data_IF_181490448275
#
_entry.id   IF_181490448275
#
_cell.length_a   1.000
_cell.length_b   1.000
_cell.length_c   1.000
_cell.angle_alpha   90.00
_cell.angle_beta   90.00
_cell.angle_gamma   90.00
#
_symmetry.space_group_name_H-M   'P 1'
#
loop_
_entity.id
_entity.type
_entity.pdbx_description
1 polymer ?
#
# COMPACT_ATOMS: atom_id res chain seq x y z
N UNK A 1 33.95 -8.40 -5.94
CA UNK A 1 33.74 -7.27 -4.49
C UNK A 1 33.32 -6.45 -5.66
N UNK A 2 32.40 -6.13 -5.87
CA UNK A 2 31.33 -5.15 -6.62
C UNK A 2 29.82 -4.89 -5.77
N UNK A 3 30.27 -3.82 -5.14
CA UNK A 3 28.93 -2.35 -4.82
C UNK A 3 28.05 -2.96 -3.88
N UNK A 4 27.68 -3.23 -3.04
CA UNK A 4 26.38 -3.36 -2.36
C UNK A 4 26.01 -1.54 -2.67
N UNK A 5 24.46 -1.92 -3.52
CA UNK A 5 23.76 -0.81 -3.61
C UNK A 5 22.77 -0.19 -2.38
N UNK A 6 22.84 0.75 -1.88
CA UNK A 6 22.01 1.05 -1.13
C UNK A 6 20.62 0.97 -1.08
N UNK A 7 19.63 -0.07 -0.26
CA UNK A 7 18.51 -0.05 -0.91
C UNK A 7 17.68 1.26 -0.18
N UNK A 8 18.34 2.38 -0.18
CA UNK A 8 17.85 3.57 0.56
C UNK A 8 16.97 5.18 -0.61
N UNK A 9 17.31 4.59 -1.69
CA UNK A 9 17.30 5.74 -2.81
C UNK A 9 15.51 5.04 -3.77
N UNK A 10 15.22 4.46 -3.21
CA UNK A 10 14.33 3.97 -4.17
C UNK A 10 12.95 4.36 -4.22
N UNK A 11 12.46 5.52 -3.74
CA UNK A 11 11.20 6.37 -3.02
C UNK A 11 11.23 7.90 -3.46
N UNK A 12 12.29 8.59 -4.29
CA UNK A 12 12.14 9.85 -4.28
C UNK A 12 11.54 10.32 -5.79
N UNK A 13 11.27 9.68 -6.45
CA UNK A 13 10.64 10.27 -7.75
C UNK A 13 9.88 10.02 -8.32
N UNK A 14 8.75 9.88 -7.92
CA UNK A 14 7.00 9.99 -8.01
C UNK A 14 6.20 10.46 -7.20
N UNK A 15 7.00 11.68 -6.15
CA UNK A 15 6.09 11.96 -4.70
C UNK A 15 5.96 13.36 -4.76
N UNK A 16 5.41 13.65 -5.85
CA UNK A 16 5.47 15.52 -5.98
C UNK A 16 4.64 15.99 -4.50
N UNK A 17 5.05 16.60 -3.53
CA UNK A 17 4.74 17.67 -2.60
C UNK A 17 3.75 17.23 -1.68
N UNK A 18 2.99 15.90 -1.46
CA UNK A 18 1.86 15.70 -0.24
C UNK A 18 2.53 14.90 0.77
N UNK A 19 3.61 15.26 1.41
CA UNK A 19 4.21 14.44 2.37
C UNK A 19 3.39 14.88 3.73
N UNK A 20 2.63 14.43 4.28
CA UNK A 20 2.15 14.54 5.81
C UNK A 20 3.03 12.91 6.85
N UNK A 21 4.46 13.58 7.19
CA UNK A 21 5.08 12.48 7.80
C UNK A 21 4.55 12.59 9.45
N UNK A 22 3.63 11.84 10.09
CA UNK A 22 3.27 11.57 10.99
C UNK A 22 4.19 10.75 12.45
N UNK A 23 5.27 11.55 12.80
CA UNK A 23 5.52 10.91 14.12
C UNK A 23 5.28 10.22 15.25
N UNK A 24 4.72 9.01 15.62
CA UNK A 24 4.31 8.70 17.05
C UNK A 24 5.21 9.32 17.98
N UNK A 25 5.50 10.37 19.00
CA UNK A 25 5.88 9.95 20.24
C UNK A 25 5.87 9.05 20.88
N UNK A 26 6.69 8.72 21.96
CA UNK A 26 6.34 7.61 22.79
C UNK A 26 5.73 7.43 23.81
N UNK A 27 4.91 8.76 24.08
CA UNK A 27 3.65 8.90 25.58
C UNK A 27 2.44 8.84 24.96
N UNK A 28 2.45 8.12 23.41
CA UNK A 28 0.99 8.04 22.79
C UNK A 28 0.94 7.10 21.82
N UNK A 29 1.36 5.73 22.28
CA UNK A 29 1.34 4.52 22.13
C UNK A 29 0.20 4.08 22.12
N UNK A 30 -1.11 4.20 22.81
CA UNK A 30 -2.53 3.72 22.59
C UNK A 30 -2.83 3.94 21.76
N UNK A 31 -2.57 5.59 20.89
CA UNK A 31 -3.15 6.43 20.16
C UNK A 31 -2.46 5.92 18.67
N UNK A 32 -1.50 5.87 18.68
CA UNK A 32 -0.70 5.27 17.21
C UNK A 32 -0.92 3.52 17.18
N UNK A 33 -1.11 2.92 17.64
CA UNK A 33 -1.75 1.69 17.87
C UNK A 33 -3.23 1.03 17.23
N UNK A 34 -3.39 2.41 17.72
CA UNK A 34 -5.34 2.41 17.20
C UNK A 34 -5.48 2.94 15.92
N UNK A 35 -4.88 3.91 15.78
CA UNK A 35 -4.59 4.81 14.01
C UNK A 35 -4.17 3.85 13.63
N UNK A 36 -2.73 2.71 13.70
CA UNK A 36 -2.54 2.01 12.86
C UNK A 36 -3.54 0.85 12.78
N UNK A 37 -3.94 0.06 13.28
CA UNK A 37 -5.16 -0.54 13.01
C UNK A 37 -6.36 -0.40 12.14
N UNK A 38 -6.93 1.31 12.42
CA UNK A 38 -7.96 1.89 11.59
C UNK A 38 -7.52 1.78 10.29
N UNK A 39 -6.34 2.16 10.15
CA UNK A 39 -5.33 2.45 8.52
C UNK A 39 -4.88 0.84 8.17
N UNK A 40 -5.24 0.01 8.49
CA UNK A 40 -5.05 -1.20 8.43
C UNK A 40 -6.47 -1.87 7.74
N UNK A 41 -7.29 -1.38 8.56
CA UNK A 41 -8.84 -2.00 8.43
C UNK A 41 -9.21 -1.40 6.81
N UNK A 42 -9.13 0.25 6.77
CA UNK A 42 -9.56 0.92 6.00
C UNK A 42 -8.69 0.90 4.30
N UNK A 43 -7.04 0.11 4.60
CA UNK A 43 -6.54 -0.12 3.29
C UNK A 43 -7.07 -1.62 2.95
N UNK A 44 -7.58 -3.05 3.77
CA UNK A 44 -7.77 -3.79 3.33
C UNK A 44 -9.26 -3.78 3.03
N UNK A 45 -10.29 -2.93 3.38
CA UNK A 45 -11.62 -2.32 2.62
C UNK A 45 -11.26 -1.83 1.27
N UNK A 46 -10.76 -0.82 0.81
CA UNK A 46 -10.38 -0.42 -0.08
C UNK A 46 -10.29 -1.33 -1.22
N UNK A 47 -8.93 -1.94 -0.95
CA UNK A 47 -8.11 -3.12 -1.27
C UNK A 47 -9.33 -4.37 -1.91
N UNK A 48 -10.07 -4.88 -0.75
CA UNK A 48 -11.11 -5.59 -1.42
C UNK A 48 -12.28 -4.84 -2.51
N UNK A 49 -12.38 -3.54 -2.46
CA UNK A 49 -13.25 -3.26 -2.82
C UNK A 49 -13.24 -3.02 -4.44
N UNK A 50 -11.48 -2.68 -4.86
CA UNK A 50 -11.14 -2.87 -6.15
C UNK A 50 -10.95 -4.22 -6.28
N UNK A 51 -10.59 -5.15 -5.84
CA UNK A 51 -10.73 -6.48 -6.64
C UNK A 51 -12.21 -7.26 -6.82
N UNK A 52 -13.06 -6.55 -5.97
CA UNK A 52 -14.35 -6.94 -6.19
C UNK A 52 -15.12 -6.47 -7.70
N UNK A 53 -14.47 -4.70 -7.86
CA UNK A 53 -14.64 -3.98 -9.19
C UNK A 53 -14.03 -5.01 -10.51
N UNK A 54 -12.73 -5.20 -10.26
CA UNK A 54 -11.56 -6.07 -10.81
C UNK A 54 -12.12 -7.52 -11.20
N UNK A 55 -13.24 -8.33 -10.75
CA UNK A 55 -14.01 -9.42 -10.85
C UNK A 55 -15.25 -9.10 -11.75
N UNK A 56 -15.80 -7.79 -11.18
CA UNK A 56 -16.77 -7.61 -11.71
C UNK A 56 -16.58 -7.21 -13.38
N UNK A 57 -15.43 -6.29 -13.67
CA UNK A 57 -15.08 -6.03 -15.18
C UNK A 57 -14.86 -7.55 -15.88
N UNK A 58 -13.34 -8.20 -15.17
CA UNK A 58 -13.39 -9.74 -15.94
C UNK A 58 -14.53 -10.55 -16.13
N UNK A 59 -15.72 -10.74 -15.01
CA UNK A 59 -16.61 -11.58 -15.31
C UNK A 59 -17.82 -11.05 -16.64
N UNK A 60 -17.66 -9.37 -16.98
CA UNK A 60 -18.25 -9.09 -18.43
C UNK A 60 -17.80 -8.90 -19.61
N UNK A 61 -16.46 -9.15 -19.51
CA UNK A 61 -15.75 -9.25 -20.68
C UNK A 61 -16.59 -10.10 -21.87
N UNK A 62 -16.88 -9.91 -22.48
CA UNK A 62 -16.81 -10.25 -24.08
C UNK A 62 -15.04 -9.68 -24.61
N UNK A 63 -14.89 -11.08 -25.69
CA UNK A 63 -13.53 -10.97 -25.58
C UNK A 63 -13.33 -9.77 -26.64
N UNK A 64 -13.55 -8.65 -26.56
CA UNK A 64 -13.34 -7.47 -27.37
C UNK A 64 -12.32 -6.36 -26.96
N UNK A 65 -12.76 -6.09 -25.02
CA UNK A 65 -11.85 -4.82 -24.33
C UNK A 65 -10.08 -5.33 -23.96
N UNK A 66 -10.10 -4.61 -24.10
CA UNK A 66 -8.20 -4.37 -23.68
C UNK A 66 -7.98 -3.95 -22.23
N UNK A 67 -8.87 -3.79 -21.35
CA UNK A 67 -9.04 -3.44 -20.25
C UNK A 67 -7.86 -4.29 -19.20
N UNK A 68 -6.76 -4.09 -18.91
CA UNK A 68 -5.73 -4.41 -18.33
C UNK A 68 -6.24 -5.29 -16.83
N UNK A 69 -7.32 -5.98 -16.33
CA UNK A 69 -7.49 -6.84 -15.28
C UNK A 69 -6.45 -7.20 -14.56
N UNK A 70 -5.66 -7.23 -13.78
CA UNK A 70 -4.71 -8.45 -13.22
C UNK A 70 -4.90 -8.23 -11.51
N UNK A 71 -4.61 -9.04 -11.43
CA UNK A 71 -4.92 -9.28 -9.98
C UNK A 71 -3.94 -10.16 -9.23
N UNK A 72 -3.13 -10.59 -8.51
CA UNK A 72 -1.94 -11.39 -7.81
C UNK A 72 -1.95 -11.48 -6.25
N UNK A 73 -1.72 -12.64 -5.68
CA UNK A 73 -1.23 -12.60 -4.04
C UNK A 73 0.23 -13.75 -3.87
N UNK A 74 1.32 -12.80 -3.72
CA UNK A 74 2.73 -13.73 -3.14
C UNK A 74 2.45 -13.77 -2.23
N UNK A 75 3.14 -14.78 -1.89
CA UNK A 75 3.54 -14.98 -0.18
C UNK A 75 5.24 -15.34 -0.97
N UNK A 76 6.06 -14.93 0.44
CA UNK A 76 7.63 -14.79 0.11
C UNK A 76 7.93 -15.71 0.76
N UNK A 77 9.39 -16.28 0.73
CA UNK A 77 10.08 -17.16 2.28
C UNK A 77 9.88 -17.00 3.05
N UNK A 78 10.01 -15.50 3.70
CA UNK A 78 10.40 -14.84 4.87
C UNK A 78 8.78 -14.68 5.45
N UNK A 79 7.93 -15.68 5.18
CA UNK A 79 6.28 -14.92 4.98
C UNK A 79 5.76 -13.13 5.01
N UNK A 80 6.71 -13.01 4.32
CA UNK A 80 6.14 -11.28 3.66
C UNK A 80 4.90 -11.80 2.66
N UNK A 81 3.99 -11.18 2.48
CA UNK A 81 2.62 -11.25 1.87
C UNK A 81 2.92 -9.90 0.43
N UNK A 82 2.76 -10.22 -0.80
CA UNK A 82 2.61 -8.80 -1.34
C UNK A 82 0.72 -8.77 -2.20
N UNK A 83 0.15 -8.18 -2.24
CA UNK A 83 -1.43 -8.40 -2.97
C UNK A 83 -0.87 -7.57 -3.84
N UNK A 84 -1.16 -7.33 -5.23
CA UNK A 84 -1.32 -6.37 -5.89
C UNK A 84 -2.75 -6.44 -6.86
N UNK A 85 -3.27 -5.70 -6.92
CA UNK A 85 -4.64 -5.57 -7.94
C UNK A 85 -4.43 -4.05 -8.88
N UNK A 86 -4.77 -4.21 -10.32
CA UNK A 86 -4.86 -3.60 -11.54
C UNK A 86 -6.38 -3.55 -11.44
N UNK A 87 -7.25 -2.48 -11.92
CA UNK A 87 -8.56 -2.41 -12.20
C UNK A 87 -8.45 -0.96 -13.70
N UNK A 88 -8.59 -0.97 -14.74
CA UNK A 88 -8.53 0.04 -15.62
C UNK A 88 -7.68 1.10 -15.74
N UNK A 89 -8.29 2.44 -14.82
CA UNK A 89 -7.62 3.29 -14.31
C UNK A 89 -6.47 3.70 -12.84
N UNK A 90 -6.94 2.33 -11.89
CA UNK A 90 -6.97 2.12 -10.24
C UNK A 90 -5.89 0.83 -10.43
N UNK A 91 -4.46 1.31 -9.47
CA UNK A 91 -3.78 0.44 -9.05
C UNK A 91 -3.37 0.45 -7.71
N UNK A 92 -3.71 -1.00 -7.01
CA UNK A 92 -3.64 -0.89 -5.54
C UNK A 92 -2.81 -2.23 -5.27
N UNK A 93 -1.31 -2.26 -4.15
CA UNK A 93 -0.55 -2.73 -3.98
C UNK A 93 -0.15 -2.95 -2.30
N UNK A 94 -0.56 -3.93 -1.51
CA UNK A 94 -0.45 -4.47 -0.28
C UNK A 94 0.23 -4.87 0.00
N UNK A 95 1.50 -4.74 0.79
CA UNK A 95 2.83 -5.18 1.41
C UNK A 95 2.34 -5.71 2.97
N UNK A 96 3.38 -6.77 3.29
CA UNK A 96 2.75 -6.84 4.92
C UNK A 96 4.15 -7.70 5.38
N UNK A 97 4.78 -7.61 6.37
CA UNK A 97 5.89 -8.54 6.54
C UNK A 97 5.77 -8.48 8.42
N UNK A 98 6.46 -9.56 8.94
CA UNK A 98 5.71 -9.44 10.44
C UNK A 98 5.90 -8.09 11.06
N UNK A 99 6.53 -7.18 10.53
CA UNK A 99 6.88 -6.09 11.79
C UNK A 99 6.14 -5.11 11.18
N UNK A 100 5.69 -5.22 10.15
CA UNK A 100 5.45 -3.48 8.73
C UNK A 100 4.55 -3.95 8.01
N UNK A 101 3.67 -2.74 7.47
CA UNK A 101 2.96 -3.01 6.09
C UNK A 101 2.69 -1.66 5.53
N UNK A 102 2.74 -1.74 4.25
CA UNK A 102 2.62 -0.64 3.21
C UNK A 102 1.00 -0.68 2.74
N UNK A 103 0.46 -0.23 2.32
CA UNK A 103 -0.94 0.42 1.53
C UNK A 103 -0.51 1.58 0.32
N UNK A 104 -0.38 1.14 -0.67
CA UNK A 104 -0.57 1.47 -2.09
C UNK A 104 -1.50 1.83 -2.79
N UNK A 105 -2.19 3.28 -3.31
CA UNK A 105 -3.45 3.02 -4.54
C UNK A 105 -3.16 4.76 -5.53
N UNK A 106 -2.97 4.07 -5.99
CA UNK A 106 -3.49 5.14 -7.75
C UNK A 106 -4.17 5.29 -8.66
N UNK A 107 -5.00 6.25 -8.30
CA UNK A 107 -6.72 6.51 -9.33
C UNK A 107 -5.90 7.11 -10.65
N UNK A 108 -5.45 7.10 -12.15
CA UNK A 108 -5.06 7.47 -12.93
C UNK A 108 -6.23 8.32 -13.39
N UNK A 109 -7.90 8.54 -13.28
CA UNK A 109 -8.90 9.41 -13.30
C UNK A 109 -9.26 10.73 -12.20
N UNK A 110 -8.90 10.23 -10.55
CA UNK A 110 -9.06 10.85 -9.63
C UNK A 110 -7.55 11.70 -9.41
N UNK A 111 -5.90 11.50 -10.04
CA UNK A 111 -5.04 12.38 -9.15
C UNK A 111 -4.58 11.93 -7.78
N UNK A 112 -6.06 10.94 -7.39
CA UNK A 112 -5.63 10.71 -5.68
C UNK A 112 -4.67 9.66 -5.52
N UNK A 113 -4.19 10.09 -4.99
CA UNK A 113 -2.49 8.91 -4.94
C UNK A 113 -2.94 8.66 -2.87
N UNK A 114 -2.71 7.52 -2.76
CA UNK A 114 -2.49 7.70 -1.05
C UNK A 114 -1.77 6.30 -0.80
N UNK A 115 -0.45 6.76 -0.13
CA UNK A 115 0.26 5.83 0.53
C UNK A 115 0.07 5.76 1.99
N UNK A 116 -0.02 4.66 2.63
CA UNK A 116 0.22 4.53 3.94
C UNK A 116 1.55 3.25 4.60
N UNK A 117 2.45 3.53 5.37
CA UNK A 117 3.13 3.10 5.54
C UNK A 117 3.48 3.08 7.12
N UNK A 118 2.87 1.44 7.68
CA UNK A 118 3.53 1.40 9.32
C UNK A 118 4.51 0.66 9.51
N UNK A 119 5.28 1.25 10.21
CA UNK A 119 6.18 0.31 11.14
C UNK A 119 6.23 0.09 12.85
N UNK A 120 6.57 -0.86 12.97
CA UNK A 120 7.12 -1.27 14.17
C UNK A 120 8.14 -0.80 14.27
N UNK A 121 9.24 -0.04 15.08
CA UNK A 121 10.47 0.70 15.15
C UNK A 121 11.07 -1.01 16.58
N UNK A 122 12.54 -0.70 17.01
CA UNK A 122 13.02 -1.37 17.85
C UNK A 122 12.93 -0.92 19.62
N UNK A 123 11.87 -0.32 19.96
CA UNK A 123 11.46 0.41 20.83
C UNK A 123 10.11 -0.30 20.84
N UNK A 124 9.49 -0.97 19.46
CA UNK A 124 8.08 -1.32 19.69
C UNK A 124 6.63 -0.16 19.86
N UNK A 125 7.47 0.54 19.03
CA UNK A 125 6.50 1.54 18.73
C UNK A 125 6.46 1.78 17.53
N UNK A 126 4.94 2.13 16.97
CA UNK A 126 4.15 1.84 15.46
C UNK A 126 4.62 3.48 14.94
N UNK A 127 5.68 3.99 14.08
CA UNK A 127 5.40 4.92 13.29
C UNK A 127 4.55 4.63 11.76
N UNK A 128 4.23 5.90 11.85
CA UNK A 128 2.96 5.84 10.59
C UNK A 128 3.59 6.72 9.51
N UNK A 129 3.43 6.54 8.46
CA UNK A 129 3.81 7.57 7.39
C UNK A 129 2.28 7.63 6.88
N UNK A 130 1.55 8.77 6.13
CA UNK A 130 0.42 8.86 5.75
C UNK A 130 0.67 9.90 4.55
N UNK A 131 0.34 9.78 2.78
CA UNK A 131 0.65 10.57 2.01
C UNK A 131 -0.74 11.08 1.32
N UNK A 132 -1.14 11.41 0.90
CA UNK A 132 -2.55 11.55 0.68
C UNK A 132 -2.63 12.87 -0.38
N UNK A 133 -2.19 12.64 -1.94
CA UNK A 133 -2.65 13.52 -3.11
C UNK A 133 -3.79 12.92 -3.05
#
# INVERSE_FOLDING_TARGET
MRDAILATDFVWWTVGLCADSVKCPSNSLPRCNREAATLLSESLDRLNAIRFRAHQENSKRSRKSSSNVFEEFVRLADDSELMTVVTGHTRAYFFSTLDSWMYLERDAESNLDTLYIVRENADGVQSIQKTVC
#
